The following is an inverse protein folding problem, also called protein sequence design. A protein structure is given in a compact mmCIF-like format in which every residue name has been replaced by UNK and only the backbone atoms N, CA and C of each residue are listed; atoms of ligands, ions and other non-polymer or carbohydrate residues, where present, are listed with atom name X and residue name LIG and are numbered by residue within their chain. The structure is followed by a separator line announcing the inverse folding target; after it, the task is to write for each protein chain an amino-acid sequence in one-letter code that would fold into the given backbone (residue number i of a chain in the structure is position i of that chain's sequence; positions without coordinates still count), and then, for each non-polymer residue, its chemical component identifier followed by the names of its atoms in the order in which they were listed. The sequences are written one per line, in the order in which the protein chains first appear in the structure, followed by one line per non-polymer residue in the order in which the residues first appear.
data_IF_798439991946
#
_entry.id   IF_798439991946
#
_cell.length_a   1.000
_cell.length_b   1.000
_cell.length_c   1.000
_cell.angle_alpha   90.00
_cell.angle_beta   90.00
_cell.angle_gamma   90.00
#
_symmetry.space_group_name_H-M   'P 1'
#
loop_
_entity.id
_entity.type
_entity.pdbx_description
1 polymer ?
#
# COMPACT_ATOMS: atom_id res chain seq x y z
N UNK A 1 0.82 0.14 2.13
CA UNK A 1 -0.05 -0.79 2.70
C UNK A 1 -1.14 -0.81 3.13
N UNK A 2 -1.68 -0.53 4.09
CA UNK A 2 -2.56 -0.18 5.03
C UNK A 2 -3.33 -1.39 5.50
N UNK A 3 -3.66 -2.40 4.56
CA UNK A 3 -4.43 -3.79 4.39
C UNK A 3 -3.54 -5.21 5.52
N UNK A 4 -2.05 -4.59 5.10
CA UNK A 4 -0.89 -6.18 5.64
C UNK A 4 -1.60 -5.30 7.17
N UNK A 5 -1.69 -6.26 8.22
CA UNK A 5 -1.21 -6.25 9.81
C UNK A 5 0.43 -5.88 10.23
N UNK A 6 0.65 -5.35 11.54
CA UNK A 6 2.10 -5.33 11.69
C UNK A 6 2.36 -6.30 12.20
N UNK A 7 1.51 -7.29 13.01
CA UNK A 7 1.88 -8.44 13.36
C UNK A 7 1.03 -9.48 12.79
N UNK A 8 1.31 -10.11 11.76
CA UNK A 8 0.78 -11.54 11.59
C UNK A 8 0.67 -12.63 12.19
N UNK A 9 -0.22 -13.10 12.89
CA UNK A 9 -0.67 -14.52 13.50
C UNK A 9 0.18 -15.99 12.72
N UNK A 10 -0.76 -15.42 11.72
CA UNK A 10 -0.46 -16.52 10.48
C UNK A 10 0.65 -16.59 9.53
N UNK A 11 1.20 -17.56 8.61
CA UNK A 11 2.37 -17.56 8.10
C UNK A 11 2.25 -17.23 7.09
N UNK A 12 0.75 -16.96 6.22
CA UNK A 12 0.76 -16.90 4.74
C UNK A 12 0.55 -15.08 4.72
N UNK A 13 0.51 -14.43 6.03
CA UNK A 13 0.86 -12.93 6.34
C UNK A 13 2.00 -12.59 6.58
N UNK A 14 2.77 -13.42 7.21
CA UNK A 14 4.54 -12.96 7.17
C UNK A 14 4.89 -13.46 6.03
N UNK A 15 4.40 -14.76 5.52
CA UNK A 15 5.39 -14.64 3.78
C UNK A 15 5.28 -13.47 3.17
N UNK A 16 3.55 -13.01 2.76
CA UNK A 16 3.37 -11.42 2.13
C UNK A 16 4.47 -10.70 2.71
N UNK A 17 4.31 -10.34 3.80
CA UNK A 17 5.15 -9.02 4.52
C UNK A 17 6.98 -9.06 3.94
N UNK A 18 7.68 -10.61 3.94
CA UNK A 18 8.69 -10.33 3.62
C UNK A 18 9.14 -10.33 2.67
N UNK A 19 8.26 -10.86 1.25
CA UNK A 19 7.76 -10.57 -0.06
C UNK A 19 8.30 -8.95 -0.50
N UNK A 20 6.51 -8.35 0.41
CA UNK A 20 7.01 -6.73 -0.13
C UNK A 20 7.99 -6.14 0.51
N UNK A 21 8.95 -6.31 1.57
CA UNK A 21 10.05 -6.10 1.86
C UNK A 21 11.31 -6.45 0.85
N UNK A 22 11.45 -7.61 0.30
CA UNK A 22 12.56 -7.86 -0.84
C UNK A 22 12.12 -7.14 -2.07
N UNK A 23 10.85 -5.97 -2.08
CA UNK A 23 10.39 -5.12 -3.44
C UNK A 23 11.50 -3.89 -3.80
N UNK A 24 12.57 -3.71 -2.92
CA UNK A 24 13.24 -3.07 -2.72
C UNK A 24 14.78 -3.19 -3.40
N UNK A 25 15.25 -4.61 -3.43
CA UNK A 25 16.02 -5.51 -3.59
C UNK A 25 15.68 -6.11 -5.23
N UNK A 26 15.24 -7.08 -5.79
CA UNK A 26 14.36 -7.20 -5.88
C UNK A 26 13.64 -6.78 -7.81
N UNK A 27 14.29 -7.40 -8.87
CA UNK A 27 13.19 -6.88 -9.93
C UNK A 27 12.38 -7.00 -10.34
N UNK A 28 11.58 -6.36 -10.78
CA UNK A 28 10.21 -6.17 -11.26
C UNK A 28 9.48 -8.03 -11.24
N UNK A 29 10.01 -8.34 -12.79
CA UNK A 29 9.91 -9.58 -12.67
C UNK A 29 10.17 -10.80 -12.35
N UNK A 30 10.92 -10.58 -11.27
CA UNK A 30 11.27 -11.57 -9.92
C UNK A 30 10.45 -11.63 -8.58
N UNK A 31 10.15 -10.71 -8.55
CA UNK A 31 8.92 -9.95 -7.49
C UNK A 31 7.10 -10.23 -7.70
N UNK A 32 7.16 -10.77 -9.21
CA UNK A 32 6.16 -10.96 -9.74
C UNK A 32 6.04 -12.81 -9.51
N UNK A 33 7.29 -13.25 -9.82
CA UNK A 33 6.96 -14.63 -9.98
C UNK A 33 7.02 -14.92 -8.54
N UNK A 34 7.49 -14.12 -7.60
CA UNK A 34 7.66 -14.72 -6.22
C UNK A 34 6.38 -14.70 -5.26
N UNK A 35 5.90 -13.46 -6.03
CA UNK A 35 4.32 -13.25 -5.38
C UNK A 35 3.13 -14.22 -6.39
N UNK A 36 3.48 -14.41 -7.13
CA UNK A 36 2.36 -15.41 -7.47
C UNK A 36 2.72 -17.08 -7.05
N UNK A 37 3.95 -17.28 -6.81
CA UNK A 37 4.24 -19.08 -5.77
C UNK A 37 3.27 -18.66 -4.57
N UNK A 38 3.62 -17.58 -3.99
CA UNK A 38 2.68 -17.40 -2.43
C UNK A 38 1.59 -17.46 -2.85
N UNK A 39 0.94 -17.02 -4.12
CA UNK A 39 -0.68 -17.02 -4.06
C UNK A 39 -0.62 -18.24 -4.21
N UNK A 40 -0.30 -19.36 -4.96
CA UNK A 40 -0.47 -20.63 -5.52
C UNK A 40 -0.44 -21.56 -4.06
N UNK A 41 0.62 -21.24 -3.41
CA UNK A 41 0.75 -21.50 -1.68
C UNK A 41 -0.16 -21.81 -0.85
N UNK A 42 -0.85 -20.74 -1.09
CA UNK A 42 -1.73 -19.95 0.12
C UNK A 42 -3.28 -19.81 -0.38
N UNK A 43 -3.68 -20.39 -2.00
CA UNK A 43 -4.51 -19.92 -2.37
C UNK A 43 -5.62 -20.70 -2.01
N UNK A 44 -6.21 -21.79 -0.95
CA UNK A 44 -7.26 -22.36 -0.15
C UNK A 44 -7.07 -21.54 1.18
N UNK A 45 -6.30 -21.20 1.35
CA UNK A 45 -6.27 -20.26 2.67
C UNK A 45 -7.07 -19.07 2.49
N UNK A 46 -6.63 -18.25 1.20
CA UNK A 46 -7.30 -16.82 0.67
C UNK A 46 -8.98 -17.23 0.51
N UNK A 47 -8.77 -18.16 -0.01
CA UNK A 47 -10.37 -18.32 -0.64
C UNK A 47 -11.35 -19.71 0.73
N UNK A 48 -10.93 -19.14 1.37
CA UNK A 48 -11.85 -19.56 3.05
C UNK A 48 -12.87 -18.62 3.06
N UNK A 49 -14.18 -19.66 3.05
CA UNK A 49 -15.34 -18.15 3.52
C UNK A 49 -15.88 -18.31 4.91
N UNK A 50 -16.13 -17.64 5.14
CA UNK A 50 -16.89 -17.26 6.82
C UNK A 50 -18.54 -18.28 6.22
N UNK A 51 -18.60 -18.97 7.50
CA UNK A 51 -20.01 -20.10 7.74
C UNK A 51 -21.05 -19.01 7.83
N UNK A 52 -20.82 -18.06 8.38
CA UNK A 52 -21.88 -16.83 7.99
C UNK A 52 -22.30 -16.27 7.21
N UNK A 53 -23.21 -15.69 6.43
CA UNK A 53 -23.79 -15.33 5.56
C UNK A 53 -23.75 -13.96 5.83
N UNK A 54 -23.58 -12.94 5.04
CA UNK A 54 -23.85 -11.38 5.61
C UNK A 54 -25.59 -11.37 5.07
N UNK A 55 -26.22 -10.29 5.28
CA UNK A 55 -27.76 -9.71 5.24
C UNK A 55 -27.99 -10.18 3.73
N UNK A 56 -27.06 -9.81 2.39
CA UNK A 56 -27.86 -10.19 1.60
C UNK A 56 -27.17 -11.75 1.35
N UNK A 57 -27.07 -12.34 1.79
CA UNK A 57 -26.80 -14.08 1.50
C UNK A 57 -25.39 -14.26 0.94
N UNK A 58 -24.41 -13.48 0.52
CA UNK A 58 -23.19 -13.52 0.33
C UNK A 58 -22.31 -13.99 1.97
N UNK A 59 -21.51 -15.25 1.75
CA UNK A 59 -20.39 -15.80 2.31
C UNK A 59 -19.29 -15.20 2.07
N UNK A 60 -18.90 -14.13 3.55
CA UNK A 60 -17.66 -13.48 3.07
C UNK A 60 -15.79 -14.13 3.25
N UNK A 61 -15.11 -14.18 2.38
CA UNK A 61 -14.30 -14.32 3.02
C UNK A 61 -13.19 -13.99 4.07
N UNK A 62 -12.50 -15.02 5.05
CA UNK A 62 -12.15 -15.20 6.21
C UNK A 62 -11.24 -13.99 6.06
N UNK A 63 -10.05 -14.20 5.03
CA UNK A 63 -9.18 -13.62 4.79
C UNK A 63 -9.02 -12.01 3.78
N UNK A 64 -9.95 -11.26 3.91
CA UNK A 64 -10.10 -10.29 3.19
C UNK A 64 -9.32 -9.04 2.94
N UNK A 65 -8.34 -8.90 4.67
CA UNK A 65 -7.31 -8.16 4.88
C UNK A 65 -6.01 -8.29 3.89
N UNK A 66 -5.84 -9.93 3.90
CA UNK A 66 -5.08 -10.90 2.97
C UNK A 66 -4.99 -10.43 1.95
N UNK A 67 -5.86 -10.74 1.02
CA UNK A 67 -7.03 -10.89 0.02
C UNK A 67 -6.74 -9.70 -0.70
N UNK A 68 -6.94 -8.67 0.03
CA UNK A 68 -6.92 -7.17 -0.58
C UNK A 68 -5.34 -6.73 -0.33
N UNK A 69 -4.13 -7.12 0.13
CA UNK A 69 -3.25 -6.42 0.23
C UNK A 69 -2.03 -7.52 -0.91
N UNK A 70 -2.71 -8.62 -1.12
CA UNK A 70 -2.26 -9.66 -2.65
C UNK A 70 -2.40 -8.69 -3.91
N UNK A 71 -3.76 -8.41 -4.11
CA UNK A 71 -4.41 -7.82 -5.08
C UNK A 71 -3.76 -6.39 -5.61
N UNK A 72 -3.80 -5.66 -4.31
CA UNK A 72 -3.06 -4.53 -4.68
C UNK A 72 -1.36 -4.14 -4.92
N UNK A 73 -0.67 -5.62 -4.80
CA UNK A 73 0.55 -5.58 -5.31
C UNK A 73 0.50 -6.62 -6.65
N UNK A 74 -0.70 -7.28 -6.93
CA UNK A 74 -0.18 -7.63 -8.31
C UNK A 74 -0.43 -6.56 -9.68
N UNK A 75 -1.69 -5.99 -8.91
CA UNK A 75 -1.97 -4.86 -10.40
C UNK A 75 -0.98 -3.35 -9.98
N UNK A 76 0.40 -3.77 -9.06
CA UNK A 76 0.36 -2.41 -8.73
C UNK A 76 1.58 -2.14 -9.57
N UNK A 77 1.15 -0.74 -10.96
CA UNK A 77 2.75 -0.35 -11.96
C UNK A 77 3.51 -0.23 -10.94
N UNK A 78 4.63 -1.03 -10.56
CA UNK A 78 5.96 -0.74 -9.76
C UNK A 78 6.93 0.02 -10.53
N UNK A 79 6.65 1.14 -10.73
CA UNK A 79 7.58 2.17 -10.82
C UNK A 79 8.29 3.52 -10.18
N UNK A 80 8.59 2.66 -8.74
CA UNK A 80 8.68 2.94 -7.31
C UNK A 80 10.09 2.92 -7.42
N UNK A 81 10.91 4.39 -7.77
CA UNK A 81 11.89 4.56 -7.23
C UNK A 81 12.66 3.86 -5.98
N UNK A 82 13.78 3.44 -6.15
CA UNK A 82 14.36 2.40 -5.06
C UNK A 82 14.67 3.90 -3.66
N UNK A 83 14.89 4.53 -4.03
CA UNK A 83 14.80 6.19 -2.76
C UNK A 83 14.00 7.18 -2.71
N UNK A 84 13.62 7.32 -1.67
CA UNK A 84 12.63 8.52 -1.08
C UNK A 84 13.26 9.67 -1.30
N UNK A 85 14.29 10.29 -1.74
CA UNK A 85 14.86 11.45 -1.77
C UNK A 85 14.11 12.31 -2.50
N UNK A 86 13.07 12.07 -4.06
CA UNK A 86 12.50 12.36 -4.49
C UNK A 86 11.23 12.92 -3.34
N UNK A 87 10.14 12.17 -2.64
CA UNK A 87 9.38 12.38 -1.85
C UNK A 87 10.07 13.76 -0.75
N UNK A 88 11.06 13.30 -0.15
CA UNK A 88 11.84 14.01 1.04
C UNK A 88 12.19 15.48 0.53
N UNK A 89 12.90 15.45 -0.27
CA UNK A 89 12.97 16.68 -1.33
C UNK A 89 11.16 17.54 -1.65
N UNK A 90 10.47 16.98 -1.55
CA UNK A 90 9.00 17.41 -1.94
C UNK A 90 8.41 18.03 -0.70
N UNK A 91 9.00 17.27 0.16
CA UNK A 91 8.21 17.68 1.32
C UNK A 91 8.84 18.67 2.61
N UNK A 92 10.36 18.39 1.82
CA UNK A 92 11.32 19.40 2.53
C UNK A 92 10.91 20.78 1.79
N UNK A 93 10.53 21.33 0.57
CA UNK A 93 10.16 22.41 -0.17
C UNK A 93 8.87 23.03 0.47
N UNK A 94 7.60 21.15 0.29
CA UNK A 94 6.93 22.32 0.77
C UNK A 94 6.81 22.63 2.58
N UNK A 95 7.24 22.28 2.89
CA UNK A 95 7.42 22.81 4.84
C UNK A 95 8.18 24.12 4.62
N UNK A 96 9.47 24.83 3.51
CA UNK A 96 9.97 25.55 3.75
C UNK A 96 8.97 26.48 3.32
N UNK A 97 8.12 26.74 2.38
CA UNK A 97 6.87 27.59 1.70
C UNK A 97 6.07 27.47 2.78
N UNK A 98 5.55 26.21 3.39
CA UNK A 98 4.47 26.66 4.13
C UNK A 98 5.19 27.70 6.34
N UNK A 99 6.23 27.22 5.94
CA UNK A 99 6.41 28.08 7.42
C UNK A 99 6.50 29.38 7.11
N UNK A 100 6.81 30.11 6.04
CA UNK A 100 7.12 31.52 5.72
C UNK A 100 5.42 31.97 5.77
N UNK A 101 4.36 30.91 6.19
CA UNK A 101 2.86 31.58 6.02
C UNK A 101 2.16 31.12 7.30
N UNK A 102 3.22 31.21 8.39
CA UNK A 102 2.72 30.60 9.60
C UNK A 102 1.13 31.02 9.98
N UNK A 103 0.70 32.50 9.88
CA UNK A 103 -0.76 32.55 9.91
C UNK A 103 -1.57 32.06 9.43
N UNK A 104 -1.56 31.51 8.50
CA UNK A 104 -2.84 30.43 7.69
C UNK A 104 -3.74 29.71 8.63
N UNK A 105 -4.90 30.11 8.12
CA UNK A 105 -6.30 29.18 8.93
C UNK A 105 -6.01 27.56 8.65
N UNK A 106 -6.30 26.50 9.07
CA UNK A 106 -6.36 25.20 8.37
C UNK A 106 -7.18 24.96 7.03
N UNK A 107 -7.96 25.87 7.07
CA UNK A 107 -8.45 26.02 5.88
C UNK A 107 -7.70 26.09 4.56
N UNK A 108 -6.73 27.40 4.63
CA UNK A 108 -6.48 28.08 3.63
C UNK A 108 -4.69 26.77 3.30
N UNK A 109 -4.13 26.53 4.57
CA UNK A 109 -3.34 25.57 4.49
C UNK A 109 -3.49 24.09 3.92
N UNK A 110 -4.86 23.84 3.76
CA UNK A 110 -5.33 22.74 2.83
C UNK A 110 -5.25 22.77 1.81
N UNK A 111 -5.92 24.23 1.50
CA UNK A 111 -5.45 24.45 -0.12
C UNK A 111 -4.50 24.89 -0.27
N UNK A 112 -3.36 25.62 0.00
CA UNK A 112 -1.98 25.58 -0.01
C UNK A 112 -1.40 24.14 -0.92
N UNK A 113 -1.23 23.36 0.30
CA UNK A 113 -1.10 21.90 0.03
C UNK A 113 -1.85 21.54 -1.20
N UNK A 114 -2.88 21.40 -1.40
CA UNK A 114 -3.55 20.94 -2.65
C UNK A 114 -3.13 21.62 -3.86
N UNK A 115 -3.01 22.76 -3.94
CA UNK A 115 -2.05 24.24 -4.99
C UNK A 115 -0.72 23.25 -5.07
N UNK A 116 0.12 23.39 -3.86
CA UNK A 116 1.31 22.98 -4.29
C UNK A 116 1.57 21.34 -4.65
N UNK A 117 0.75 20.42 -4.11
CA UNK A 117 1.02 18.81 -5.14
C UNK A 117 0.11 18.86 -6.78
N UNK A 118 -0.65 19.66 -6.96
CA UNK A 118 -1.28 20.11 -8.32
C UNK A 118 -0.05 20.65 -9.22
N UNK A 119 0.41 21.80 -8.80
CA UNK A 119 1.24 22.54 -9.64
C UNK A 119 2.81 21.88 -9.93
N UNK A 120 3.04 20.63 -9.38
CA UNK A 120 4.30 19.30 -10.12
C UNK A 120 3.48 18.83 -10.79
N UNK A 121 2.43 19.11 -11.53
CA UNK A 121 2.29 17.57 -12.41
C UNK A 121 2.00 18.39 -13.39
N UNK A 122 2.98 19.14 -13.89
CA UNK A 122 3.22 19.36 -15.34
C UNK A 122 4.60 18.82 -15.92
#
# INVERSE_FOLDING_TARGET
MRKLRKKHKFLAGKELKTLVKMLKESSKNDFYRRLHYWYLKHQDYLNERSEKSNESGYFPYKHKGLRGAYASLKYSELNIEKTTNRLEGLFSELKRKLINHNGLTKKHKIMFIKDFLNKKSC
#
